data_IF_639508173805
#
_entry.id   IF_639508173805
#
_cell.length_a   1.000
_cell.length_b   1.000
_cell.length_c   1.000
_cell.angle_alpha   90.00
_cell.angle_beta   90.00
_cell.angle_gamma   90.00
#
_symmetry.space_group_name_H-M   'P 1'
#
loop_
_entity.id
_entity.type
_entity.pdbx_description
1 polymer ?
#
# COMPACT_ATOMS: atom_id res chain seq x y z
N UNK A 1 9.90 -58.58 -2.91
CA UNK A 1 11.10 -57.76 -2.62
C UNK A 1 11.45 -56.92 -3.79
N UNK A 2 11.23 -55.54 -3.08
CA UNK A 2 12.07 -54.22 -3.68
C UNK A 2 13.30 -54.13 -2.70
N UNK A 3 14.49 -53.48 -3.26
CA UNK A 3 15.08 -53.58 -2.40
C UNK A 3 16.03 -51.77 -2.79
N UNK A 4 15.58 -50.61 -1.90
CA UNK A 4 15.98 -49.42 -1.93
C UNK A 4 15.17 -48.71 -0.98
N UNK A 5 16.01 -47.99 0.46
CA UNK A 5 15.86 -47.59 1.51
C UNK A 5 15.26 -45.98 0.81
N UNK A 6 14.23 -45.59 0.80
CA UNK A 6 13.60 -44.27 0.47
C UNK A 6 14.29 -43.32 1.69
N UNK A 7 14.87 -42.12 1.77
CA UNK A 7 14.99 -41.29 2.04
C UNK A 7 13.53 -40.87 2.76
N UNK A 8 13.62 -39.97 4.49
CA UNK A 8 12.56 -39.94 4.87
C UNK A 8 11.23 -39.00 4.23
N UNK A 9 11.81 -38.05 3.72
CA UNK A 9 10.38 -37.65 2.65
C UNK A 9 9.77 -38.01 1.40
N UNK A 10 10.52 -39.19 0.95
CA UNK A 10 10.04 -40.09 0.01
C UNK A 10 8.83 -41.17 0.36
N UNK A 11 9.57 -41.61 2.10
CA UNK A 11 8.46 -42.40 2.63
C UNK A 11 7.44 -41.82 3.05
N UNK A 12 7.08 -40.27 3.48
CA UNK A 12 6.21 -39.75 3.86
C UNK A 12 5.25 -39.22 2.24
N UNK A 13 6.10 -39.04 0.90
CA UNK A 13 5.23 -39.02 -0.25
C UNK A 13 4.76 -41.23 -0.75
N UNK A 14 5.18 -41.67 -0.18
CA UNK A 14 4.42 -43.45 -0.73
C UNK A 14 3.34 -43.44 0.45
N UNK A 15 3.30 -43.12 1.63
CA UNK A 15 2.52 -42.93 2.49
C UNK A 15 1.15 -42.25 1.87
N UNK A 16 1.31 -41.23 0.93
CA UNK A 16 -0.06 -40.77 0.64
C UNK A 16 -0.23 -40.96 -0.91
N UNK A 17 -0.26 -42.70 -1.36
CA UNK A 17 -0.52 -43.11 -2.08
C UNK A 17 -1.78 -43.12 -1.92
N UNK A 18 -2.40 -43.30 -3.10
CA UNK A 18 -4.17 -42.97 -3.11
C UNK A 18 -4.83 -44.05 -2.99
N UNK A 19 -5.17 -44.56 -1.42
CA UNK A 19 -5.96 -45.46 -0.39
C UNK A 19 -7.28 -44.53 -0.35
N UNK A 20 -7.88 -44.21 -1.04
CA UNK A 20 -8.72 -43.12 -0.84
C UNK A 20 -8.93 -42.19 -1.80
N UNK A 21 -10.11 -42.08 -2.74
CA UNK A 21 -10.47 -41.59 -4.08
C UNK A 21 -9.41 -41.43 -5.07
N UNK A 22 -8.28 -41.82 -4.86
CA UNK A 22 -7.42 -42.69 -5.72
C UNK A 22 -6.97 -41.77 -6.73
N UNK A 23 -7.32 -40.71 -7.11
CA UNK A 23 -6.94 -40.07 -8.88
C UNK A 23 -6.64 -39.22 -8.75
N UNK A 24 -6.25 -38.52 -10.19
CA UNK A 24 -5.90 -37.10 -10.18
C UNK A 24 -7.12 -36.13 -10.03
N UNK A 25 -6.70 -34.91 -9.51
CA UNK A 25 -7.66 -33.55 -9.09
C UNK A 25 -7.43 -32.70 -10.09
N UNK A 26 -7.80 -32.70 -11.55
CA UNK A 26 -8.02 -31.80 -12.67
C UNK A 26 -8.45 -30.57 -12.87
N UNK A 27 -9.33 -30.40 -11.78
CA UNK A 27 -10.30 -29.30 -11.27
C UNK A 27 -9.58 -28.17 -10.27
N UNK A 28 -10.30 -26.75 -10.08
CA UNK A 28 -9.85 -26.03 -8.85
C UNK A 28 -10.66 -26.11 -8.11
N UNK A 29 -10.58 -26.01 -7.03
CA UNK A 29 -11.11 -26.37 -5.83
C UNK A 29 -11.38 -25.30 -4.24
N UNK A 30 -12.11 -25.03 -3.98
CA UNK A 30 -12.48 -23.92 -3.03
C UNK A 30 -11.32 -24.51 -1.84
N UNK A 31 -11.20 -23.88 -0.71
CA UNK A 31 -10.11 -24.45 0.29
C UNK A 31 -9.88 -23.12 1.17
N UNK A 32 -9.86 -23.26 2.51
CA UNK A 32 -9.41 -22.11 3.57
C UNK A 32 -7.95 -22.18 4.01
N UNK A 33 -7.80 -21.13 4.63
CA UNK A 33 -6.22 -21.27 4.53
C UNK A 33 -6.19 -21.56 6.45
N UNK A 34 -5.43 -22.23 6.38
CA UNK A 34 -5.52 -22.45 8.22
C UNK A 34 -4.19 -22.32 8.71
N UNK A 35 -2.82 -22.18 7.99
CA UNK A 35 -1.99 -21.56 8.36
C UNK A 35 -1.22 -20.94 7.86
N UNK A 36 0.10 -19.72 7.72
CA UNK A 36 0.52 -18.60 7.16
C UNK A 36 2.01 -19.09 7.42
N UNK A 37 2.46 -19.38 8.65
CA UNK A 37 3.94 -20.01 9.27
C UNK A 37 5.06 -21.01 8.13
N UNK A 38 4.94 -20.64 7.07
CA UNK A 38 5.90 -22.24 6.37
C UNK A 38 7.35 -22.64 7.05
N UNK A 39 6.81 -23.41 7.22
CA UNK A 39 8.15 -24.04 7.78
C UNK A 39 9.53 -24.10 7.01
N UNK A 40 9.47 -24.00 5.84
CA UNK A 40 10.59 -23.82 4.69
C UNK A 40 10.98 -22.42 4.15
N UNK A 41 10.00 -21.88 4.75
CA UNK A 41 10.19 -19.96 4.99
C UNK A 41 10.09 -20.06 2.54
N UNK A 42 9.43 -20.77 2.41
CA UNK A 42 9.38 -20.02 0.80
C UNK A 42 8.13 -19.73 0.39
N UNK A 43 7.70 -18.71 1.48
CA UNK A 43 6.08 -18.13 1.34
C UNK A 43 5.00 -18.82 0.99
N UNK A 44 5.18 -20.14 1.52
CA UNK A 44 3.34 -21.18 0.96
C UNK A 44 2.62 -20.84 2.46
N UNK A 45 1.37 -21.37 1.95
CA UNK A 45 0.31 -21.22 2.53
C UNK A 45 -0.39 -22.67 2.73
N UNK A 46 -0.59 -22.64 4.32
CA UNK A 46 -1.36 -24.16 4.37
C UNK A 46 -2.89 -23.59 4.02
N UNK A 47 -3.39 -24.75 3.27
CA UNK A 47 -4.71 -24.88 3.12
C UNK A 47 -5.17 -25.86 3.44
N UNK A 48 -6.77 -26.15 3.68
CA UNK A 48 -7.46 -27.11 4.10
C UNK A 48 -8.74 -27.13 3.27
N UNK A 49 -9.28 -28.40 2.88
CA UNK A 49 -10.48 -28.70 1.91
C UNK A 49 -10.98 -28.89 2.84
N UNK A 50 -12.30 -28.19 2.99
CA UNK A 50 -13.63 -28.18 4.08
C UNK A 50 -14.59 -29.68 3.70
N UNK A 51 -14.36 -30.13 1.92
CA UNK A 51 -15.06 -30.90 1.75
C UNK A 51 -14.42 -32.08 1.43
N UNK A 52 -13.03 -32.94 2.01
CA UNK A 52 -12.60 -33.54 1.22
C UNK A 52 -11.82 -33.81 3.03
N UNK A 53 -11.84 -35.10 2.86
CA UNK A 53 -10.93 -35.90 4.40
C UNK A 53 -9.76 -36.47 3.61
N UNK A 54 -8.77 -35.85 4.60
CA UNK A 54 -7.22 -37.06 3.99
C UNK A 54 -7.88 -38.79 4.26
N UNK A 55 -6.10 -39.75 3.47
CA UNK A 55 -6.14 -41.12 3.88
C UNK A 55 -6.60 -41.68 5.62
N UNK A 56 -6.34 -40.88 6.03
CA UNK A 56 -6.65 -41.03 7.61
C UNK A 56 -8.19 -40.66 7.75
N UNK A 57 -8.69 -39.92 7.47
CA UNK A 57 -10.55 -39.67 7.57
C UNK A 57 -10.17 -38.36 8.02
N UNK A 58 -9.38 -37.64 8.66
CA UNK A 58 -9.24 -36.27 9.00
C UNK A 58 -9.19 -35.25 7.71
N UNK A 59 -8.86 -33.86 8.11
CA UNK A 59 -9.62 -32.67 7.12
C UNK A 59 -8.23 -32.42 6.04
N UNK A 60 -8.19 -32.96 4.84
CA UNK A 60 -6.79 -32.72 4.08
C UNK A 60 -6.29 -31.65 4.23
N UNK A 61 -5.13 -31.35 4.41
CA UNK A 61 -4.36 -30.19 4.68
C UNK A 61 -3.28 -30.61 3.73
N UNK A 62 -2.31 -29.18 2.92
CA UNK A 62 -1.20 -29.29 2.43
C UNK A 62 -0.90 -28.04 2.42
N UNK A 63 0.88 -27.61 2.44
CA UNK A 63 0.88 -26.60 1.80
C UNK A 63 0.86 -26.42 0.46
N UNK A 64 0.43 -25.28 0.55
CA UNK A 64 0.41 -24.44 -1.00
C UNK A 64 0.78 -23.21 -1.33
N UNK A 65 1.96 -23.50 -2.83
CA UNK A 65 2.51 -22.30 -3.22
C UNK A 65 1.58 -21.40 -3.44
N UNK A 66 1.93 -20.27 -3.51
CA UNK A 66 1.12 -18.86 -4.27
C UNK A 66 1.24 -18.84 -5.65
N UNK A 67 0.47 -18.40 -6.54
CA UNK A 67 0.23 -17.78 -7.84
C UNK A 67 0.41 -16.34 -7.61
N UNK A 68 1.57 -15.67 -7.52
CA UNK A 68 1.64 -14.20 -7.36
C UNK A 68 1.59 -13.73 -8.88
N UNK A 69 1.33 -12.66 -9.09
CA UNK A 69 1.37 -11.30 -9.94
C UNK A 69 2.77 -11.51 -10.61
N UNK A 70 3.52 -11.76 -9.81
CA UNK A 70 5.33 -11.50 -9.96
C UNK A 70 5.63 -12.25 -9.03
N UNK A 71 6.49 -13.44 -9.57
CA UNK A 71 7.47 -14.09 -8.68
C UNK A 71 9.16 -14.08 -9.09
N UNK A 72 10.25 -13.88 -8.29
CA UNK A 72 11.40 -13.78 -8.70
C UNK A 72 12.26 -13.57 -7.80
N UNK A 73 13.80 -13.73 -7.66
CA UNK A 73 14.46 -13.80 -6.60
C UNK A 73 14.24 -12.30 -5.81
N UNK A 74 14.35 -12.20 -4.81
CA UNK A 74 14.16 -10.96 -4.39
C UNK A 74 13.31 -9.93 -5.13
N UNK A 75 12.20 -10.01 -5.39
CA UNK A 75 11.70 -9.31 -6.15
C UNK A 75 10.06 -10.16 -6.92
N UNK A 76 8.96 -9.09 -6.81
CA UNK A 76 7.70 -9.28 -6.99
C UNK A 76 6.59 -9.06 -6.20
N UNK A 77 5.19 -9.49 -6.37
CA UNK A 77 4.09 -9.26 -5.23
C UNK A 77 4.18 -10.27 -4.25
N UNK A 78 4.10 -9.62 -3.34
CA UNK A 78 3.58 -10.19 -2.10
C UNK A 78 2.12 -9.80 -1.04
N UNK A 79 1.07 -10.56 -1.70
CA UNK A 79 0.07 -10.66 -1.12
C UNK A 79 -0.26 -12.16 -0.58
N UNK A 80 0.01 -12.33 0.77
CA UNK A 80 -0.59 -13.60 1.10
C UNK A 80 -1.60 -13.60 1.67
N UNK A 81 -2.76 -14.38 1.18
CA UNK A 81 -4.22 -14.46 1.84
C UNK A 81 -3.76 -14.52 3.58
N UNK A 82 -5.06 -14.43 4.49
CA UNK A 82 -4.96 -14.53 5.93
C UNK A 82 -5.58 -15.83 6.43
N UNK A 83 -5.05 -15.89 7.43
CA UNK A 83 -5.87 -17.24 7.99
C UNK A 83 -7.14 -16.91 7.98
N UNK A 84 -8.14 -17.98 7.79
CA UNK A 84 -9.48 -18.28 7.51
C UNK A 84 -10.13 -17.81 6.35
N UNK A 85 -9.04 -17.00 5.42
CA UNK A 85 -9.32 -16.80 4.15
C UNK A 85 -10.01 -17.99 2.94
N UNK A 86 -10.68 -17.81 2.28
CA UNK A 86 -11.38 -18.52 1.22
C UNK A 86 -10.35 -18.43 0.36
N UNK A 87 -9.74 -19.52 -0.44
CA UNK A 87 -8.99 -19.47 -1.75
C UNK A 87 -9.09 -20.50 -2.73
N UNK A 88 -8.88 -20.65 -4.25
CA UNK A 88 -9.11 -21.10 -4.97
C UNK A 88 -7.86 -21.92 -5.22
N UNK A 89 -7.71 -23.65 -4.86
CA UNK A 89 -6.33 -24.18 -5.32
C UNK A 89 -7.34 -25.13 -6.36
N UNK A 90 -5.69 -24.86 -7.35
CA UNK A 90 -5.24 -26.11 -8.45
C UNK A 90 -4.26 -27.09 -7.63
N UNK A 91 -4.11 -28.35 -8.57
CA UNK A 91 -3.19 -29.53 -8.10
C UNK A 91 -2.14 -29.43 -9.67
N UNK A 92 -1.09 -29.23 -9.14
CA UNK A 92 -0.16 -29.70 -10.77
C UNK A 92 -0.38 -31.55 -11.51
N UNK A 93 -0.83 -31.49 -12.55
CA UNK A 93 -1.22 -32.44 -13.06
C UNK A 93 -1.98 -33.16 -12.32
N UNK A 94 -3.03 -32.62 -11.91
CA UNK A 94 -3.94 -33.30 -10.65
C UNK A 94 -3.10 -34.16 -9.80
N UNK A 95 -2.03 -33.91 -9.26
CA UNK A 95 -1.35 -34.23 -7.73
C UNK A 95 -1.55 -33.64 -6.41
N UNK A 96 -2.64 -34.20 -5.80
CA UNK A 96 -3.16 -33.82 -4.41
C UNK A 96 -2.02 -33.11 -3.59
N UNK A 97 -0.35 -34.06 -3.79
CA UNK A 97 0.45 -33.45 -3.03
C UNK A 97 0.91 -32.23 -3.51
N UNK A 98 0.51 -31.65 -4.57
CA UNK A 98 1.03 -30.50 -4.87
C UNK A 98 0.21 -28.93 -5.78
N UNK A 99 -0.43 -28.73 -4.63
CA UNK A 99 -1.36 -28.01 -4.36
C UNK A 99 -0.37 -26.12 -4.56
N UNK A 100 -1.49 -25.44 -5.53
CA UNK A 100 -1.20 -24.01 -5.98
C UNK A 100 -2.38 -23.06 -5.69
N UNK A 101 -2.62 -22.26 -4.53
CA UNK A 101 -3.34 -21.11 -4.84
C UNK A 101 -3.15 -20.21 -6.16
N UNK A 102 -4.53 -20.33 -6.67
CA UNK A 102 -4.70 -19.34 -7.62
C UNK A 102 -5.19 -18.08 -7.55
N UNK A 103 -6.18 -17.92 -6.61
CA UNK A 103 -6.37 -16.40 -5.80
C UNK A 103 -6.72 -16.48 -4.80
N UNK A 104 -7.57 -15.67 -3.87
CA UNK A 104 -8.57 -15.49 -3.05
C UNK A 104 -10.06 -15.06 -3.77
N UNK A 105 -10.87 -15.46 -2.82
CA UNK A 105 -12.34 -15.19 -3.33
C UNK A 105 -13.61 -14.87 -2.65
N UNK A 106 -13.83 -13.81 -2.62
CA UNK A 106 -15.18 -13.09 -1.49
C UNK A 106 -16.57 -13.97 -1.72
N UNK A 107 -17.03 -14.43 -0.09
CA UNK A 107 -18.36 -15.03 -0.17
C UNK A 107 -19.10 -14.33 0.77
N UNK A 108 -19.86 -14.62 1.01
CA UNK A 108 -21.25 -13.87 1.84
C UNK A 108 -20.55 -13.77 3.13
N UNK A 109 -19.74 -14.05 3.92
CA UNK A 109 -19.13 -13.67 5.43
C UNK A 109 -17.86 -12.63 4.34
N UNK A 110 -17.33 -12.55 4.08
CA UNK A 110 -16.16 -11.92 3.30
C UNK A 110 -16.58 -10.77 1.76
N UNK A 111 -16.50 -9.67 2.29
CA UNK A 111 -17.33 -9.00 1.34
C UNK A 111 -16.31 -7.96 0.30
N UNK A 112 -16.41 -7.73 -1.09
CA UNK A 112 -15.58 -6.97 -1.57
C UNK A 112 -15.32 -5.24 -1.02
N UNK A 113 -14.29 -4.67 -1.10
CA UNK A 113 -14.05 -3.50 -0.64
C UNK A 113 -14.78 -2.53 -1.42
N UNK A 114 -15.05 -2.44 -2.15
CA UNK A 114 -15.55 -1.50 -2.78
C UNK A 114 -17.31 -2.34 -3.69
N UNK A 115 -18.28 -1.55 -4.19
CA UNK A 115 -19.45 -1.92 -5.05
C UNK A 115 -19.45 -1.03 -6.40
N UNK A 116 -20.09 -2.22 -7.25
CA UNK A 116 -20.06 -1.36 -8.80
C UNK A 116 -20.95 -0.24 -8.31
N UNK A 117 -21.07 1.13 -9.23
CA UNK A 117 -22.53 2.10 -9.01
C UNK A 117 -23.91 1.72 -9.85
N UNK A 118 -24.64 2.44 -8.99
CA UNK A 118 -25.99 1.76 -9.38
C UNK A 118 -26.59 1.83 -10.81
N UNK A 119 -25.04 2.94 -11.62
CA UNK A 119 -25.24 2.63 -13.29
C UNK A 119 -25.09 1.44 -13.66
N UNK A 120 -24.32 0.63 -13.00
CA UNK A 120 -23.27 -0.41 -13.65
C UNK A 120 -22.63 -0.12 -14.09
N UNK A 121 -21.82 0.63 -13.94
CA UNK A 121 -19.97 1.41 -14.51
C UNK A 121 -19.44 0.90 -13.53
N UNK A 122 -18.01 0.43 -14.15
CA UNK A 122 -16.67 0.68 -12.92
C UNK A 122 -15.56 1.07 -13.42
N UNK A 123 -16.02 2.20 -12.53
CA UNK A 123 -14.93 2.99 -12.31
C UNK A 123 -13.72 3.07 -11.31
N UNK A 124 -14.32 2.36 -10.34
CA UNK A 124 -13.38 2.49 -9.44
C UNK A 124 -12.90 1.16 -9.29
N UNK A 125 -11.07 0.88 -9.20
CA UNK A 125 -10.17 -0.15 -8.87
C UNK A 125 -9.61 -0.06 -7.75
N UNK A 126 -9.46 -0.98 -6.65
CA UNK A 126 -9.63 -0.41 -5.34
C UNK A 126 -8.35 -1.80 -4.57
N UNK A 127 -7.77 -1.13 -4.28
CA UNK A 127 -6.61 -2.22 -3.78
C UNK A 127 -6.72 -2.20 -1.55
N UNK A 128 -7.01 -2.75 -1.47
CA UNK A 128 -7.24 -2.16 0.09
C UNK A 128 -6.85 -3.34 1.40
N UNK A 129 -5.61 -3.02 2.40
CA UNK A 129 -5.34 -4.00 3.19
C UNK A 129 -6.61 -4.42 3.84
N UNK A 130 -6.25 -5.49 4.78
CA UNK A 130 -7.04 -6.24 5.92
C UNK A 130 -6.93 -4.48 6.66
N UNK A 131 -6.22 -4.17 7.02
CA UNK A 131 -6.24 -2.74 8.42
C UNK A 131 -7.08 -1.69 7.28
N UNK A 132 -7.18 -1.84 6.44
CA UNK A 132 -7.53 -0.45 5.32
C UNK A 132 -7.16 0.57 4.87
N UNK A 133 -5.31 0.31 4.80
CA UNK A 133 -4.85 1.26 3.90
C UNK A 133 -5.49 0.82 2.39
N UNK A 134 -5.62 1.83 1.80
CA UNK A 134 -6.44 1.72 0.36
C UNK A 134 -5.65 2.56 -0.56
N UNK A 135 -5.60 2.05 -1.85
CA UNK A 135 -5.33 2.66 -3.05
C UNK A 135 -6.32 2.62 -3.59
N UNK A 136 -6.77 3.44 -4.52
CA UNK A 136 -8.09 3.63 -5.28
C UNK A 136 -7.80 4.59 -6.56
N UNK A 137 -7.60 3.94 -8.01
CA UNK A 137 -8.04 4.35 -9.24
C UNK A 137 -9.23 4.66 -9.54
N UNK A 138 -9.87 5.73 -9.60
CA UNK A 138 -11.00 6.34 -10.15
C UNK A 138 -11.01 6.80 -11.44
N UNK A 139 -11.76 6.04 -12.29
CA UNK A 139 -11.67 6.06 -13.86
C UNK A 139 -12.61 6.99 -14.00
N UNK A 140 -13.31 7.57 -13.46
CA UNK A 140 -14.96 8.22 -14.07
C UNK A 140 -14.28 9.63 -14.88
N UNK A 141 -15.15 9.39 -16.21
CA UNK A 141 -14.59 10.44 -16.91
C UNK A 141 -14.74 12.11 -17.01
N UNK A 142 -13.54 12.27 -17.17
CA UNK A 142 -12.75 13.78 -17.22
C UNK A 142 -12.92 14.30 -15.32
N UNK A 143 -12.53 13.57 -14.43
CA UNK A 143 -12.44 13.60 -13.38
C UNK A 143 -11.69 12.43 -12.14
N UNK A 144 -10.98 11.93 -13.41
CA UNK A 144 -9.71 10.71 -13.14
C UNK A 144 -8.96 11.14 -11.80
N UNK A 145 -9.19 9.86 -10.85
CA UNK A 145 -8.46 10.32 -9.71
C UNK A 145 -7.44 9.32 -9.47
N UNK A 146 -6.43 9.52 -9.02
CA UNK A 146 -5.40 8.38 -8.02
C UNK A 146 -5.32 8.88 -6.62
N UNK A 147 -5.83 7.76 -5.55
CA UNK A 147 -6.32 8.34 -4.05
C UNK A 147 -5.60 7.21 -3.18
N UNK A 148 -4.40 7.61 -2.42
CA UNK A 148 -4.15 6.82 -1.59
C UNK A 148 -4.64 7.13 -0.12
N UNK A 149 -5.42 6.55 0.92
CA UNK A 149 -5.83 6.17 1.90
C UNK A 149 -5.46 5.79 3.10
N UNK A 150 -5.32 6.18 4.46
CA UNK A 150 -4.88 5.45 5.65
C UNK A 150 -6.47 5.30 6.52
N UNK A 151 -6.48 4.49 7.32
CA UNK A 151 -7.46 4.68 8.57
C UNK A 151 -7.33 5.65 9.50
N UNK A 152 -6.43 6.12 9.71
CA UNK A 152 -5.47 7.16 10.42
C UNK A 152 -5.93 8.37 9.74
N UNK A 153 -6.71 9.04 8.65
CA UNK A 153 -6.61 10.29 7.76
C UNK A 153 -5.97 10.68 6.86
N UNK A 154 -4.91 10.06 6.79
CA UNK A 154 -4.00 10.55 6.01
C UNK A 154 -4.03 10.13 4.53
N UNK A 155 -4.11 11.08 3.50
CA UNK A 155 -4.40 11.32 2.47
C UNK A 155 -3.56 11.51 1.16
N UNK A 156 -3.23 10.98 0.28
CA UNK A 156 -2.13 11.30 -0.98
C UNK A 156 -3.19 11.20 -2.13
N UNK A 157 -3.88 12.28 -3.05
CA UNK A 157 -4.10 12.45 -4.10
C UNK A 157 -3.64 13.22 -5.58
N UNK A 158 -3.91 12.50 -6.30
CA UNK A 158 -3.89 13.36 -7.95
C UNK A 158 -5.09 13.33 -7.99
N UNK A 159 -5.22 14.24 -9.05
CA UNK A 159 -6.88 14.14 -10.16
C UNK A 159 -6.21 15.12 -11.02
N UNK A 160 -7.03 14.84 -12.48
CA UNK A 160 -6.71 15.03 -13.49
C UNK A 160 -7.39 15.90 -14.19
N UNK A 161 -9.50 16.35 -13.08
CA UNK A 161 -10.27 17.30 -13.43
C UNK A 161 -10.79 17.93 -12.32
N UNK A 162 -10.47 18.96 -11.94
CA UNK A 162 -9.71 20.35 -12.44
C UNK A 162 -8.29 19.69 -11.50
N UNK A 163 -6.95 19.63 -12.15
CA UNK A 163 -5.84 19.06 -11.90
C UNK A 163 -5.76 19.72 -10.65
N UNK A 164 -5.12 18.80 -9.88
CA UNK A 164 -4.44 19.04 -8.07
C UNK A 164 -3.67 17.57 -7.99
N UNK A 165 -2.90 18.12 -7.19
CA UNK A 165 -1.81 17.16 -6.37
C UNK A 165 -2.23 17.76 -4.82
N UNK A 166 -2.75 16.80 -3.87
CA UNK A 166 -2.96 17.20 -2.23
C UNK A 166 -1.92 15.96 -1.64
N UNK A 167 -1.31 16.28 -0.67
CA UNK A 167 -1.08 15.36 0.43
C UNK A 167 -1.84 16.36 1.62
N UNK A 168 -2.62 15.38 2.04
CA UNK A 168 -2.84 16.03 3.48
C UNK A 168 -2.66 15.16 4.93
N UNK A 169 -2.62 15.42 5.86
CA UNK A 169 -3.27 14.36 7.31
C UNK A 169 -4.43 15.17 7.93
N UNK A 170 -4.67 14.00 8.94
CA UNK A 170 -5.69 14.10 9.86
C UNK A 170 -5.79 15.65 10.42
N UNK A 171 -4.35 16.04 10.97
CA UNK A 171 -4.26 17.57 11.72
C UNK A 171 -4.64 18.47 11.42
N UNK A 172 -4.96 18.69 10.07
CA UNK A 172 -5.27 19.93 9.59
C UNK A 172 -4.00 20.51 8.32
N UNK A 173 -2.85 19.96 8.45
CA UNK A 173 -1.49 19.73 7.74
C UNK A 173 -1.75 19.63 6.24
N UNK A 174 -1.73 20.39 5.17
CA UNK A 174 -1.51 19.82 3.99
C UNK A 174 -0.47 20.61 2.82
N UNK A 175 -0.19 20.09 1.77
CA UNK A 175 0.37 20.67 0.70
C UNK A 175 -0.22 20.37 -0.81
N UNK A 176 -0.69 21.11 -1.12
CA UNK A 176 -1.60 21.32 -2.07
C UNK A 176 -1.33 22.08 -3.79
N UNK A 177 -0.83 21.85 -4.81
CA UNK A 177 -0.30 21.92 -5.91
C UNK A 177 -1.54 22.10 -6.89
N UNK A 178 -2.22 23.15 -7.22
CA UNK A 178 -3.12 23.40 -8.25
C UNK A 178 -2.81 24.74 -9.48
N UNK A 179 -3.84 25.24 -10.66
CA UNK A 179 -3.53 25.87 -11.16
C UNK A 179 -3.73 26.95 -10.45
N UNK A 180 -3.90 27.61 -9.57
CA UNK A 180 -3.82 28.53 -8.95
C UNK A 180 -2.39 28.76 -8.30
N UNK A 181 -2.04 27.65 -8.07
CA UNK A 181 -0.37 27.90 -7.63
C UNK A 181 -0.37 26.54 -6.46
N UNK A 182 0.67 26.96 -5.79
CA UNK A 182 1.02 25.73 -4.49
C UNK A 182 1.08 26.71 -3.31
N UNK A 183 0.03 25.89 -2.17
CA UNK A 183 -0.37 25.88 -1.50
C UNK A 183 0.12 25.24 0.03
N UNK A 184 1.28 25.72 1.01
CA UNK A 184 1.43 24.89 2.33
C UNK A 184 0.43 25.17 3.26
N UNK A 185 -0.16 24.32 4.18
CA UNK A 185 -0.83 24.65 5.58
C UNK A 185 -0.41 24.17 6.55
N UNK A 186 0.01 24.65 7.44
CA UNK A 186 0.37 23.88 8.28
C UNK A 186 -0.47 24.47 9.80
N UNK A 187 -1.22 23.36 10.81
CA UNK A 187 -1.75 23.13 11.54
C UNK A 187 -1.46 24.69 12.80
N UNK A 188 -0.23 24.49 13.21
CA UNK A 188 0.83 24.91 14.45
C UNK A 188 2.23 25.97 13.74
N UNK A 189 2.76 24.98 12.89
CA UNK A 189 3.97 25.25 12.20
C UNK A 189 4.66 24.44 11.40
N UNK A 190 5.38 25.58 10.68
CA UNK A 190 6.37 25.04 9.31
C UNK A 190 7.90 25.04 10.17
N UNK A 191 8.58 24.34 9.71
CA UNK A 191 10.36 24.47 10.27
C UNK A 191 10.84 24.15 9.10
N UNK A 192 12.13 25.08 8.51
CA UNK A 192 12.87 24.75 6.79
C UNK A 192 13.92 24.82 7.97
N UNK A 193 14.82 23.42 7.97
CA UNK A 193 15.84 23.41 8.44
C UNK A 193 16.81 23.09 6.75
N UNK A 194 17.78 23.34 6.55
CA UNK A 194 18.79 23.89 5.81
C UNK A 194 20.63 24.08 6.28
N UNK A 195 21.14 23.86 5.00
CA UNK A 195 22.53 24.66 5.13
C UNK A 195 22.29 25.83 4.80
N UNK A 196 21.29 26.24 3.10
CA UNK A 196 21.23 27.54 2.76
C UNK A 196 19.51 27.33 2.18
N UNK A 197 19.12 28.29 2.42
CA UNK A 197 18.04 28.69 1.73
C UNK A 197 18.07 30.01 0.83
N UNK A 198 17.49 29.71 -0.13
CA UNK A 198 17.50 30.52 -1.08
C UNK A 198 16.42 30.45 -1.53
N UNK A 199 15.97 32.07 -1.61
CA UNK A 199 14.17 32.68 -2.82
C UNK A 199 14.53 33.25 -3.58
N UNK A 200 13.84 33.00 -4.96
CA UNK A 200 13.74 33.36 -6.15
C UNK A 200 12.87 34.13 -6.74
N UNK A 201 12.00 35.48 -6.49
CA UNK A 201 11.26 35.86 -6.85
C UNK A 201 10.44 37.37 -6.97
N UNK A 202 10.05 37.75 -7.94
CA UNK A 202 9.12 38.84 -8.21
C UNK A 202 9.10 39.84 -6.90
N UNK A 203 8.29 38.90 -6.08
CA UNK A 203 7.67 39.82 -4.68
C UNK A 203 7.80 38.40 -3.83
N UNK A 204 8.56 39.00 -2.54
CA UNK A 204 8.40 38.41 -1.16
C UNK A 204 7.05 39.11 -0.34
N UNK A 205 6.37 38.67 -0.14
CA UNK A 205 5.22 39.16 0.92
C UNK A 205 5.48 38.08 1.76
N UNK A 206 5.84 39.20 3.45
CA UNK A 206 5.53 38.60 4.45
C UNK A 206 4.96 39.12 5.61
N UNK A 207 3.53 39.04 5.82
CA UNK A 207 2.30 39.12 6.73
C UNK A 207 2.54 38.20 7.89
N UNK A 208 3.69 38.98 9.00
CA UNK A 208 3.64 38.26 10.12
C UNK A 208 3.72 39.44 11.29
N UNK A 209 3.08 38.96 12.09
CA UNK A 209 3.30 39.99 13.38
C UNK A 209 4.57 40.43 13.97
N UNK A 210 5.31 39.35 13.51
CA UNK A 210 7.08 39.59 13.78
C UNK A 210 8.08 39.04 13.02
N UNK A 211 8.89 39.68 12.39
CA UNK A 211 10.01 38.78 11.71
C UNK A 211 11.38 38.65 11.94
N UNK A 212 11.60 37.39 12.28
CA UNK A 212 13.08 37.53 13.67
C UNK A 212 14.21 37.03 12.78
N UNK A 213 15.53 37.80 12.57
CA UNK A 213 16.49 37.53 11.91
C UNK A 213 18.01 37.74 12.67
N UNK A 214 18.29 36.82 13.03
CA UNK A 214 19.70 36.35 13.93
C UNK A 214 21.08 36.89 13.56
N UNK A 215 21.56 36.96 12.26
CA UNK A 215 21.92 37.81 11.74
C UNK A 215 22.03 38.75 10.72
N UNK A 216 23.04 39.14 9.53
CA UNK A 216 23.12 41.01 8.79
C UNK A 216 21.36 40.04 7.86
N UNK A 217 20.65 41.42 7.46
CA UNK A 217 20.15 41.68 6.99
C UNK A 217 20.93 42.47 5.76
N UNK A 218 20.47 41.77 4.10
CA UNK A 218 21.22 42.58 3.62
C UNK A 218 20.39 42.80 2.40
N UNK A 219 19.85 44.56 2.04
CA UNK A 219 19.06 44.50 1.00
C UNK A 219 19.62 45.96 0.33
N UNK A 220 19.19 46.20 -0.27
CA UNK A 220 19.39 47.48 -1.52
C UNK A 220 19.01 49.02 -0.90
N UNK A 221 17.68 48.37 -0.51
CA UNK A 221 16.72 49.73 -0.24
C UNK A 221 15.90 49.09 0.76
N UNK A 222 15.56 49.74 2.26
CA UNK A 222 14.73 49.54 2.93
C UNK A 222 13.80 50.25 3.70
N UNK A 223 12.30 50.32 3.13
CA UNK A 223 11.08 50.98 3.47
C UNK A 223 10.48 50.80 4.72
N UNK A 224 10.55 51.47 5.57
CA UNK A 224 9.29 51.09 6.91
C UNK A 224 9.09 52.40 7.46
N UNK A 225 7.69 52.12 8.40
CA UNK A 225 7.22 53.45 9.38
C UNK A 225 8.13 53.79 10.28
N UNK A 226 8.68 53.09 11.21
CA UNK A 226 9.90 53.48 12.03
C UNK A 226 10.77 52.02 12.52
N UNK A 227 12.11 52.70 12.33
CA UNK A 227 13.24 51.81 13.21
C UNK A 227 13.76 52.36 14.37
N UNK A 228 13.76 51.11 15.21
CA UNK A 228 14.07 51.03 16.58
C UNK A 228 15.56 50.13 16.63
N UNK A 229 16.49 50.79 17.04
CA UNK A 229 18.13 50.14 17.42
C UNK A 229 18.31 51.04 18.22
N UNK A 230 19.30 50.13 19.06
CA UNK A 230 20.52 50.91 19.95
C UNK A 230 21.18 51.54 19.56
N UNK A 231 22.04 51.02 18.19
CA UNK A 231 23.03 51.84 17.72
C UNK A 231 22.31 51.84 16.26
N UNK A 232 22.16 53.27 15.93
CA UNK A 232 21.93 53.63 13.89
C UNK A 232 23.29 54.11 13.25
N UNK A 233 24.20 53.95 12.45
CA UNK A 233 25.02 54.73 11.83
C UNK A 233 24.52 54.73 10.45
N UNK A 234 23.84 55.79 10.30
CA UNK A 234 22.89 56.56 9.10
C UNK A 234 24.67 56.50 7.96
N UNK A 235 24.34 55.79 6.50
CA UNK A 235 25.45 56.25 5.67
C UNK A 235 25.39 57.34 5.48
N UNK A 236 26.89 58.19 5.11
CA UNK A 236 26.88 59.21 4.54
C UNK A 236 25.97 60.74 3.84
N UNK A 237 24.61 60.24 3.40
CA UNK A 237 24.01 60.83 3.23
C UNK A 237 22.70 61.58 3.78
N UNK A 238 22.06 60.71 5.05
CA UNK A 238 21.17 60.87 5.95
C UNK A 238 21.11 61.64 6.97
N UNK A 239 22.24 62.64 7.11
CA UNK A 239 22.42 64.00 8.56
C UNK A 239 21.98 64.98 7.28
N UNK A 240 20.48 65.50 7.98
CA UNK A 240 20.03 66.72 7.63
C UNK A 240 19.21 66.63 8.14
#
# INVERSE_FOLDING_TARGET
MRIVDLPAYEQLLDERLPMGWGGRWYGVFVALVVDIKDPDNQGRVKVALPWSPDAGGQRFEAWARLATMLGGNNRGSWFVPDVDDEVLVGFEHGDPCRPCVLGGLWNGRDKPPASMDGAGKNYKKVLRSRNGVQITLDDQDGREQLLLETPGGQTFTLKDGPGAVEIADSNGNSIKLETAGITITAAVKVTVNASQVAVSAGMVTVDAAMSSFSGVVKADTVICNSIVSASYTPGAGNIW
#
